data_IF_664977103281
#
_entry.id   IF_664977103281
#
_cell.length_a   1.000
_cell.length_b   1.000
_cell.length_c   1.000
_cell.angle_alpha   90.00
_cell.angle_beta   90.00
_cell.angle_gamma   90.00
#
_symmetry.space_group_name_H-M   'P 1'
#
loop_
_entity.id
_entity.type
_entity.pdbx_description
1 polymer ?
#
# COMPACT_ATOMS: atom_id res chain seq x y z
N UNK A 1 36.42 -16.00 -26.72
CA UNK A 1 35.46 -16.03 -28.00
C UNK A 1 34.40 -14.64 -28.01
N UNK A 2 34.12 -14.30 -28.53
CA UNK A 2 33.57 -12.65 -28.56
C UNK A 2 32.23 -13.05 -28.86
N UNK A 3 31.46 -12.54 -27.75
CA UNK A 3 30.03 -12.81 -27.46
C UNK A 3 29.26 -11.61 -28.50
N UNK A 4 29.09 -11.26 -29.91
CA UNK A 4 28.50 -10.70 -30.80
C UNK A 4 26.93 -10.95 -30.77
N UNK A 5 26.62 -10.08 -30.12
CA UNK A 5 25.05 -9.91 -29.85
C UNK A 5 24.56 -9.95 -31.26
N UNK A 6 24.12 -11.21 -31.87
CA UNK A 6 22.90 -11.53 -33.08
C UNK A 6 21.52 -10.98 -32.84
N UNK A 7 21.67 -9.51 -33.48
CA UNK A 7 20.49 -8.96 -33.32
C UNK A 7 19.37 -9.99 -34.28
N UNK A 8 19.91 -10.62 -35.42
CA UNK A 8 18.81 -11.23 -36.58
C UNK A 8 18.43 -12.42 -35.84
N UNK A 9 18.80 -13.07 -34.70
CA UNK A 9 18.46 -14.47 -34.60
C UNK A 9 17.17 -14.56 -34.06
N UNK A 10 16.29 -15.42 -34.12
CA UNK A 10 15.18 -16.02 -33.50
C UNK A 10 15.06 -15.70 -31.64
N UNK A 11 13.53 -14.82 -31.71
CA UNK A 11 13.47 -14.43 -30.29
C UNK A 11 13.46 -16.33 -29.23
N UNK A 12 14.44 -16.15 -28.52
CA UNK A 12 14.22 -17.47 -27.03
C UNK A 12 13.22 -17.03 -26.34
N UNK A 13 12.40 -18.00 -26.08
CA UNK A 13 11.15 -18.01 -25.01
C UNK A 13 11.44 -18.30 -23.90
N UNK A 14 11.71 -17.86 -22.84
CA UNK A 14 12.09 -18.73 -21.41
C UNK A 14 10.62 -18.98 -20.69
N UNK A 15 10.52 -20.43 -20.78
CA UNK A 15 9.14 -20.21 -20.10
C UNK A 15 9.45 -21.39 -18.77
N UNK A 16 9.97 -20.64 -18.10
CA UNK A 16 10.27 -21.53 -16.62
C UNK A 16 9.93 -20.55 -15.75
N UNK A 17 8.74 -19.60 -15.94
CA UNK A 17 8.02 -19.25 -14.89
C UNK A 17 6.68 -19.10 -15.80
N UNK A 18 5.21 -20.36 -15.14
CA UNK A 18 4.43 -20.59 -15.64
C UNK A 18 3.30 -20.25 -14.79
N UNK A 19 3.45 -19.22 -14.14
CA UNK A 19 2.49 -18.78 -13.09
C UNK A 19 2.83 -17.81 -11.98
N UNK A 20 2.16 -16.93 -11.94
CA UNK A 20 2.34 -15.36 -10.65
C UNK A 20 1.16 -16.09 -9.64
N UNK A 21 1.32 -16.22 -8.40
CA UNK A 21 0.26 -16.11 -7.40
C UNK A 21 0.79 -15.36 -6.05
N UNK A 22 -0.77 -14.56 -5.86
CA UNK A 22 -0.39 -13.10 -4.68
C UNK A 22 -0.74 -13.80 -3.40
N UNK A 23 0.43 -13.90 -2.61
CA UNK A 23 0.58 -14.21 -0.87
C UNK A 23 0.16 -13.20 -0.22
N UNK A 24 -0.39 -13.36 0.88
CA UNK A 24 -0.79 -12.37 1.88
C UNK A 24 0.05 -12.82 3.22
N UNK A 25 0.79 -11.56 3.73
CA UNK A 25 1.47 -11.37 4.52
C UNK A 25 1.18 -10.44 5.73
N UNK A 26 0.83 -10.90 7.04
CA UNK A 26 0.29 -10.41 8.24
C UNK A 26 1.54 -9.86 9.24
N UNK A 27 1.49 -8.29 9.86
CA UNK A 27 2.17 -7.62 10.86
C UNK A 27 2.62 -9.04 11.82
N UNK A 28 3.96 -8.48 12.50
CA UNK A 28 4.03 -9.40 13.73
C UNK A 28 2.97 -9.21 14.51
N UNK A 29 3.16 -10.57 15.44
CA UNK A 29 2.00 -10.72 16.27
C UNK A 29 0.97 -10.04 17.33
N UNK A 30 1.72 -9.12 17.94
CA UNK A 30 1.44 -7.89 18.59
C UNK A 30 1.28 -6.58 18.20
N UNK A 31 0.84 -6.36 17.09
CA UNK A 31 0.33 -4.96 16.43
C UNK A 31 -0.90 -4.37 16.98
N UNK A 32 -1.07 -3.35 17.96
CA UNK A 32 -1.94 -2.77 17.81
C UNK A 32 -1.92 -1.62 16.59
N UNK A 33 -2.87 -0.89 16.05
CA UNK A 33 -2.62 0.09 15.09
C UNK A 33 -3.36 1.13 15.73
N UNK A 34 -2.55 1.94 16.80
CA UNK A 34 -2.72 3.16 17.54
C UNK A 34 -2.10 4.33 16.32
N UNK A 35 -2.08 5.18 16.91
CA UNK A 35 -1.78 6.56 15.77
C UNK A 35 0.01 6.32 16.56
N UNK A 36 0.31 7.13 16.00
CA UNK A 36 1.89 6.45 15.97
C UNK A 36 2.77 5.46 16.23
N UNK A 37 1.88 4.39 16.41
CA UNK A 37 2.57 2.97 16.44
C UNK A 37 3.37 2.58 15.08
N UNK A 38 4.44 1.64 15.37
CA UNK A 38 5.27 1.27 14.26
C UNK A 38 4.24 -0.12 13.43
N UNK A 39 4.40 -0.17 12.77
CA UNK A 39 3.59 -1.69 12.08
C UNK A 39 4.61 -1.95 11.07
N UNK A 40 5.31 -3.60 11.42
CA UNK A 40 6.15 -3.90 10.26
C UNK A 40 5.46 -5.51 10.23
N UNK A 41 5.81 -5.59 8.74
CA UNK A 41 4.92 -7.31 8.05
C UNK A 41 6.31 -7.82 7.41
N UNK A 42 7.20 -8.44 8.10
CA UNK A 42 7.80 -9.44 7.41
C UNK A 42 7.42 -10.18 6.24
N UNK A 43 8.17 -10.59 5.24
CA UNK A 43 7.92 -11.47 4.07
C UNK A 43 9.19 -12.28 4.17
N UNK A 44 8.81 -13.25 4.87
CA UNK A 44 9.99 -14.55 5.47
C UNK A 44 9.39 -15.94 5.25
N UNK A 45 9.69 -16.20 4.09
CA UNK A 45 9.56 -17.61 3.48
C UNK A 45 10.49 -17.93 2.73
N UNK A 46 11.44 -19.26 3.06
CA UNK A 46 12.67 -19.51 2.58
C UNK A 46 12.37 -19.85 1.00
N UNK A 47 12.89 -19.99 0.10
CA UNK A 47 12.64 -20.13 -1.70
C UNK A 47 11.49 -18.83 -1.97
N UNK A 48 11.41 -17.82 -1.44
CA UNK A 48 10.36 -16.93 -2.39
C UNK A 48 11.51 -16.06 -3.29
N UNK A 49 10.78 -16.42 -4.38
CA UNK A 49 10.45 -15.29 -5.79
C UNK A 49 9.29 -14.03 -5.47
N UNK A 50 10.15 -13.00 -5.10
CA UNK A 50 9.15 -11.64 -5.13
C UNK A 50 9.37 -11.02 -6.44
N UNK A 51 7.77 -9.97 -6.76
CA UNK A 51 8.01 -9.63 -7.62
C UNK A 51 7.23 -7.69 -7.19
N UNK A 52 8.03 -7.31 -7.08
CA UNK A 52 7.88 -6.34 -5.91
C UNK A 52 6.84 -5.20 -6.38
N UNK A 53 6.82 -5.09 -7.88
CA UNK A 53 5.94 -4.12 -8.72
C UNK A 53 4.45 -4.68 -8.78
N UNK A 54 4.54 -5.86 -8.23
CA UNK A 54 3.10 -6.67 -8.34
C UNK A 54 2.74 -6.92 -6.65
N UNK A 55 2.85 -5.96 -5.87
CA UNK A 55 3.10 -5.81 -4.62
C UNK A 55 1.88 -4.53 -4.08
N UNK A 56 0.97 -5.00 -3.32
CA UNK A 56 0.09 -4.13 -2.56
C UNK A 56 -0.02 -3.71 -1.23
N UNK A 57 -0.72 -2.72 -0.50
CA UNK A 57 -0.95 -2.45 0.60
C UNK A 57 -2.23 -3.26 1.24
N UNK A 58 -3.09 -4.20 1.45
CA UNK A 58 -4.21 -3.92 2.20
C UNK A 58 -4.26 -3.57 3.19
N UNK A 59 -5.71 -2.54 3.58
CA UNK A 59 -5.64 -1.82 4.81
C UNK A 59 -7.83 -1.75 4.84
N UNK A 60 -8.00 -2.51 6.58
CA UNK A 60 -9.19 -2.50 6.60
C UNK A 60 -9.14 -1.94 7.81
N UNK A 61 -10.51 -1.00 7.82
CA UNK A 61 -10.76 0.24 8.85
C UNK A 61 -12.38 0.45 8.84
N UNK A 62 -12.70 1.31 9.83
CA UNK A 62 -13.67 1.75 9.94
C UNK A 62 -13.77 3.13 10.61
N UNK A 63 -14.57 4.35 10.05
CA UNK A 63 -15.07 5.63 10.34
C UNK A 63 -16.19 5.60 11.53
N UNK A 64 -15.22 5.77 12.72
CA UNK A 64 -16.36 6.00 13.71
C UNK A 64 -16.84 7.63 14.03
N UNK A 65 -18.02 7.81 14.22
CA UNK A 65 -18.52 9.23 14.65
C UNK A 65 -18.60 9.12 15.95
N UNK A 66 -17.88 10.27 16.91
CA UNK A 66 -18.18 10.39 18.68
C UNK A 66 -19.55 10.92 18.96
N UNK A 67 -20.04 11.61 17.67
CA UNK A 67 -21.49 12.44 18.10
C UNK A 67 -22.20 12.29 16.97
N UNK A 68 -23.60 11.52 16.94
CA UNK A 68 -24.14 11.59 16.09
C UNK A 68 -24.94 13.03 15.85
N UNK A 69 -24.28 13.73 14.47
CA UNK A 69 -25.07 15.06 14.08
C UNK A 69 -26.30 14.56 12.90
N UNK A 70 -27.35 14.69 13.03
CA UNK A 70 -28.50 14.41 12.27
C UNK A 70 -27.88 14.75 10.60
N UNK A 71 -27.72 14.48 9.52
CA UNK A 71 -27.47 14.80 8.19
C UNK A 71 -26.12 14.95 7.82
N UNK A 72 -25.12 14.73 8.83
CA UNK A 72 -23.85 15.38 8.45
C UNK A 72 -23.10 14.13 7.90
N UNK A 73 -22.12 14.18 6.38
CA UNK A 73 -21.89 12.87 6.04
C UNK A 73 -20.52 12.70 6.39
N UNK A 74 -19.70 11.90 6.97
CA UNK A 74 -18.11 11.87 7.03
C UNK A 74 -17.75 10.85 5.73
N UNK A 75 -16.88 11.34 5.38
CA UNK A 75 -16.25 11.08 3.67
C UNK A 75 -14.76 10.76 4.06
N UNK A 76 -14.50 9.73 3.40
CA UNK A 76 -12.69 9.30 2.90
C UNK A 76 -12.12 10.59 2.33
N UNK A 77 -11.26 11.34 2.61
CA UNK A 77 -10.95 12.29 1.70
C UNK A 77 -9.93 11.44 0.30
N UNK A 78 -9.29 12.35 -0.80
CA UNK A 78 -8.88 11.43 -1.59
C UNK A 78 -7.43 11.12 -0.94
N UNK A 79 -7.03 9.87 -1.69
CA UNK A 79 -5.45 9.09 -1.20
C UNK A 79 -5.85 9.25 0.62
N UNK A 80 -6.83 8.96 0.99
CA UNK A 80 -7.17 8.91 2.20
C UNK A 80 -5.88 8.33 3.28
N UNK A 81 -6.05 6.86 2.55
CA UNK A 81 -4.79 5.59 2.97
C UNK A 81 -3.46 6.06 3.22
N UNK A 82 -2.58 7.15 2.13
CA UNK A 82 -1.45 7.22 2.21
C UNK A 82 -1.57 8.58 3.03
N UNK A 83 -2.69 8.80 3.84
CA UNK A 83 -2.54 9.71 4.84
C UNK A 83 -2.56 8.97 6.52
N UNK A 84 -2.73 8.20 6.43
CA UNK A 84 -3.13 7.23 7.33
C UNK A 84 -1.76 6.29 8.48
N UNK A 85 -0.43 6.95 6.90
CA UNK A 85 1.04 6.92 7.61
C UNK A 85 1.93 7.83 7.67
N UNK A 86 2.39 8.05 8.50
CA UNK A 86 3.81 9.07 8.40
C UNK A 86 4.63 8.46 7.27
N UNK A 87 4.77 7.41 7.41
CA UNK A 87 6.39 6.90 7.00
C UNK A 87 5.78 5.52 6.99
N UNK A 88 6.30 5.06 5.06
CA UNK A 88 6.53 3.81 4.86
C UNK A 88 7.95 3.52 4.22
N UNK A 89 8.79 2.50 4.81
CA UNK A 89 9.70 2.04 4.20
C UNK A 89 9.93 0.57 3.93
N UNK A 90 10.95 0.43 3.07
CA UNK A 90 11.25 -0.90 2.64
C UNK A 90 12.36 -1.76 2.87
N UNK A 91 12.62 -2.20 3.63
CA UNK A 91 13.88 -3.13 3.94
C UNK A 91 14.48 -4.15 3.38
N UNK A 92 15.62 -4.95 2.49
CA UNK A 92 15.63 -5.84 2.61
C UNK A 92 16.77 -6.27 2.89
N UNK A 93 17.21 -7.25 3.69
CA UNK A 93 17.88 -7.97 4.86
C UNK A 93 18.32 -7.27 5.80
N UNK A 94 17.47 -5.98 6.11
CA UNK A 94 17.79 -5.26 7.03
C UNK A 94 18.15 -3.94 6.79
N UNK A 95 18.70 -3.87 5.47
CA UNK A 95 18.86 -2.41 4.50
C UNK A 95 17.94 -1.46 4.29
N UNK A 96 17.57 -0.65 4.25
CA UNK A 96 16.18 0.53 4.13
C UNK A 96 16.80 0.10 2.49
N UNK A 97 16.05 0.09 1.50
CA UNK A 97 15.83 0.29 0.20
C UNK A 97 15.50 1.17 -0.22
N UNK A 98 14.27 1.37 -0.31
CA UNK A 98 13.31 3.21 -0.29
C UNK A 98 12.52 3.40 1.19
N UNK A 99 12.35 4.75 0.96
CA UNK A 99 11.45 5.13 2.34
C UNK A 99 10.97 6.31 2.01
N UNK A 100 9.68 6.54 2.14
CA UNK A 100 9.02 7.69 1.91
C UNK A 100 8.33 8.08 3.18
N UNK A 101 8.73 9.53 3.38
CA UNK A 101 8.22 9.88 4.81
C UNK A 101 7.04 10.91 4.08
N UNK A 102 6.37 11.46 5.13
CA UNK A 102 4.51 12.38 5.09
C UNK A 102 3.78 11.79 3.76
N UNK A 103 3.83 10.24 3.52
CA UNK A 103 2.92 9.23 2.49
C UNK A 103 2.15 9.90 1.91
N UNK A 104 1.49 10.52 2.03
CA UNK A 104 -0.08 11.05 1.67
C UNK A 104 0.20 12.67 0.49
N UNK A 105 1.64 13.07 1.14
CA UNK A 105 1.87 14.11 0.33
C UNK A 105 2.99 14.03 -0.67
N UNK A 106 3.94 13.40 -0.49
CA UNK A 106 5.14 12.65 -1.40
C UNK A 106 4.46 11.15 -2.55
N UNK A 107 3.49 10.80 -1.87
CA UNK A 107 2.89 9.50 -2.68
C UNK A 107 2.56 10.17 -4.20
N UNK A 108 2.70 9.40 -5.14
CA UNK A 108 2.27 9.57 -6.30
C UNK A 108 1.19 9.98 -6.55
N UNK A 109 1.00 11.58 -7.35
CA UNK A 109 -0.21 11.81 -7.02
C UNK A 109 -1.57 11.42 -8.35
N UNK A 110 -2.40 11.77 -8.46
CA UNK A 110 -3.76 11.51 -9.35
C UNK A 110 -3.10 11.78 -10.69
N UNK A 111 -1.58 12.74 -11.45
CA UNK A 111 -0.97 13.22 -12.12
C UNK A 111 -0.34 11.89 -12.82
N UNK A 112 0.23 11.43 -11.63
CA UNK A 112 1.24 10.44 -12.14
C UNK A 112 0.78 9.19 -12.26
N UNK A 113 -0.44 9.06 -11.64
CA UNK A 113 -1.24 7.32 -12.20
C UNK A 113 -1.47 7.41 -13.47
N UNK A 114 -1.34 6.01 -14.17
CA UNK A 114 -2.48 5.79 -15.71
C UNK A 114 -3.60 6.53 -15.73
N UNK A 115 -3.75 5.93 -16.47
CA UNK A 115 -5.72 6.15 -16.66
C UNK A 115 -6.02 5.00 -16.25
N UNK A 116 -5.55 4.31 -15.73
CA UNK A 116 -6.26 3.02 -15.22
C UNK A 116 -7.07 3.17 -13.65
N UNK A 117 -7.53 3.09 -13.93
CA UNK A 117 -9.61 3.67 -13.17
C UNK A 117 -9.55 2.22 -11.95
N UNK A 118 -8.64 1.14 -12.03
CA UNK A 118 -8.52 0.43 -10.96
C UNK A 118 -7.44 0.37 -9.77
N UNK A 119 -6.22 1.43 -10.45
CA UNK A 119 -5.32 1.36 -9.90
C UNK A 119 -5.79 3.00 -9.13
N UNK A 120 -6.57 3.69 -9.79
CA UNK A 120 -6.95 5.14 -8.86
C UNK A 120 -8.00 4.81 -7.89
N UNK A 121 -9.11 3.92 -7.95
CA UNK A 121 -9.92 3.20 -6.94
C UNK A 121 -9.47 2.84 -5.71
N UNK A 122 -7.96 1.87 -5.73
CA UNK A 122 -7.52 1.24 -5.20
C UNK A 122 -6.40 2.32 -4.34
N UNK A 123 -5.82 3.02 -5.25
CA UNK A 123 -5.18 4.09 -4.57
C UNK A 123 -5.93 5.33 -3.52
N UNK A 124 -7.41 5.19 -3.42
CA UNK A 124 -8.10 5.59 -3.16
C UNK A 124 -8.29 7.16 -3.25
N UNK A 125 -8.06 7.36 -4.81
CA UNK A 125 -8.66 8.60 -6.02
C UNK A 125 -9.89 8.53 -5.61
N UNK A 126 -11.16 7.71 -5.69
CA UNK A 126 -12.54 7.50 -5.99
C UNK A 126 -12.99 6.75 -4.48
N UNK A 127 -13.66 7.93 -3.65
CA UNK A 127 -13.81 7.72 -2.53
C UNK A 127 -15.35 7.65 -2.47
N UNK A 128 -15.98 7.58 -3.29
CA UNK A 128 -17.49 7.70 -3.50
C UNK A 128 -17.83 6.62 -3.54
N UNK A 129 -18.90 6.31 -2.18
CA UNK A 129 -19.86 4.99 -1.97
C UNK A 129 -18.68 3.89 -1.21
N UNK A 130 -17.47 4.05 -1.10
CA UNK A 130 -16.53 3.12 -0.21
C UNK A 130 -16.91 2.84 0.84
N UNK A 131 -17.18 3.86 1.87
CA UNK A 131 -17.79 3.33 3.10
C UNK A 131 -18.75 2.79 3.06
N UNK A 132 -19.05 1.64 4.06
CA UNK A 132 -20.61 1.30 4.23
C UNK A 132 -21.40 1.78 4.78
N UNK A 133 -22.33 1.50 4.84
CA UNK A 133 -23.58 2.26 5.42
C UNK A 133 -23.23 2.28 7.45
N UNK A 134 -22.60 1.06 7.85
CA UNK A 134 -21.75 0.79 9.09
C UNK A 134 -20.63 1.18 9.45
N UNK A 135 -20.08 1.99 8.31
CA UNK A 135 -18.89 2.99 8.55
C UNK A 135 -17.61 2.15 8.24
N UNK A 136 -17.89 0.74 7.67
CA UNK A 136 -16.22 0.18 7.13
C UNK A 136 -16.00 0.89 5.98
N UNK A 137 -14.68 0.37 4.80
CA UNK A 137 -14.25 0.48 4.64
C UNK A 137 -12.79 -0.67 4.16
N UNK A 138 -12.49 -0.93 2.93
CA UNK A 138 -10.92 -1.50 2.68
C UNK A 138 -10.82 -1.21 1.57
N UNK A 139 -9.24 -1.17 1.29
CA UNK A 139 -8.20 -0.26 0.29
C UNK A 139 -7.27 -1.62 -0.05
N UNK A 140 -7.06 -1.32 -1.26
CA UNK A 140 -5.81 -2.94 -1.99
C UNK A 140 -4.25 -1.77 -2.50
N UNK A 141 -4.27 -0.79 -1.74
CA UNK A 141 -3.01 0.41 -2.84
C UNK A 141 -1.68 -0.83 -3.08
N UNK A 142 -1.73 -0.61 -4.33
CA UNK A 142 -0.66 -0.71 -5.21
C UNK A 142 0.66 -0.07 -4.56
N UNK A 143 1.80 -1.09 -3.62
CA UNK A 143 3.35 -0.25 -3.39
C UNK A 143 3.97 0.51 -4.03
N UNK A 144 3.82 0.41 -5.47
CA UNK A 144 4.09 1.01 -6.62
C UNK A 144 4.04 2.81 -6.47
N UNK A 145 2.94 3.18 -5.95
CA UNK A 145 2.41 4.20 -5.25
C UNK A 145 2.88 5.17 -4.84
N UNK A 146 3.38 3.97 -3.59
CA UNK A 146 3.89 4.38 -1.89
C UNK A 146 5.46 4.37 -2.22
N UNK A 147 6.00 3.55 -3.00
CA UNK A 147 7.50 3.57 -2.85
C UNK A 147 8.17 3.29 -4.67
N UNK A 148 8.90 4.82 -4.45
CA UNK A 148 9.49 4.21 -6.08
C UNK A 148 10.17 3.26 -6.49
N UNK A 149 10.86 2.10 -5.31
CA UNK A 149 11.54 0.58 -5.64
C UNK A 149 10.60 -0.28 -6.27
N UNK A 150 9.32 0.23 -5.38
CA UNK A 150 8.20 -0.85 -6.30
C UNK A 150 7.68 -0.60 -7.31
N UNK A 151 7.93 0.45 -7.48
CA UNK A 151 7.30 1.02 -9.50
C UNK A 151 8.63 0.88 -10.68
N UNK A 152 9.71 1.18 -10.04
CA UNK A 152 10.83 1.09 -11.01
C UNK A 152 11.30 -0.27 -11.01
N UNK A 153 11.46 -1.14 -10.02
CA UNK A 153 12.54 -2.45 -10.12
C UNK A 153 11.18 -3.33 -10.37
N UNK A 154 11.17 -3.73 -11.58
CA UNK A 154 10.45 -4.62 -12.12
C UNK A 154 11.00 -6.18 -12.55
N UNK A 155 11.90 -6.48 -11.94
CA UNK A 155 12.43 -7.60 -11.52
C UNK A 155 12.29 -8.73 -10.34
N UNK A 156 12.59 -9.89 -10.45
CA UNK A 156 12.29 -10.97 -9.56
C UNK A 156 13.35 -10.76 -8.09
N UNK A 157 12.92 -10.39 -6.76
CA UNK A 157 14.11 -10.37 -5.61
C UNK A 157 13.76 -12.12 -5.19
N UNK A 158 15.00 -12.64 -4.87
CA UNK A 158 15.26 -13.93 -4.47
C UNK A 158 15.67 -14.45 -3.42
N UNK A 159 15.55 -14.92 -2.55
CA UNK A 159 16.11 -15.16 -1.39
C UNK A 159 16.68 -14.36 -0.89
N UNK A 160 15.91 -12.53 -0.32
CA UNK A 160 16.13 -12.17 0.43
C UNK A 160 15.31 -12.45 1.21
N UNK A 161 15.46 -11.42 3.21
CA UNK A 161 14.28 -11.27 3.69
C UNK A 161 13.62 -9.64 3.15
N UNK A 162 12.81 -9.76 3.23
CA UNK A 162 11.74 -8.42 2.72
C UNK A 162 10.95 -7.97 4.58
N UNK A 163 10.93 -7.09 4.70
CA UNK A 163 10.35 -6.07 5.48
C UNK A 163 9.71 -4.54 5.17
N UNK A 164 8.42 -4.50 4.94
CA UNK A 164 7.49 -3.68 5.06
C UNK A 164 7.63 -2.80 6.45
N UNK A 165 7.58 -1.65 7.15
CA UNK A 165 7.70 -0.53 7.83
C UNK A 165 6.90 0.31 7.99
N UNK A 166 5.74 0.20 8.51
CA UNK A 166 4.63 1.63 8.53
C UNK A 166 4.93 2.49 9.92
N UNK A 167 4.44 3.52 9.57
CA UNK A 167 4.69 4.22 10.91
C UNK A 167 2.93 4.93 10.74
N UNK A 168 2.18 4.94 11.47
CA UNK A 168 0.84 4.93 11.40
C UNK A 168 1.05 6.87 12.00
N UNK A 169 0.01 7.20 11.22
CA UNK A 169 -0.03 8.57 11.32
C UNK A 169 -0.38 9.22 13.25
N UNK A 170 -0.07 10.42 13.01
CA UNK A 170 -0.76 10.80 14.77
C UNK A 170 -2.29 11.22 14.90
N UNK A 171 -2.60 11.28 13.29
CA UNK A 171 -4.38 12.25 13.64
C UNK A 171 -4.70 11.74 11.96
N UNK A 172 -6.11 11.64 11.89
CA UNK A 172 -6.74 10.83 10.56
C UNK A 172 -7.43 12.04 9.91
N UNK A 173 -6.88 13.78 10.25
CA UNK A 173 -7.54 14.81 9.78
C UNK A 173 -7.15 14.95 8.20
N UNK A 174 -6.10 14.50 7.78
CA UNK A 174 -6.13 14.49 6.47
C UNK A 174 -6.55 13.04 5.26
N UNK A 175 -6.94 12.18 6.21
CA UNK A 175 -7.80 10.93 5.38
C UNK A 175 -9.27 10.90 5.58
N UNK A 176 -9.75 12.10 5.91
CA UNK A 176 -11.09 12.70 6.29
C UNK A 176 -11.82 13.99 5.58
N UNK A 177 -12.21 14.00 4.72
CA UNK A 177 -13.23 15.07 4.37
C UNK A 177 -14.71 15.17 5.21
N UNK A 178 -14.46 16.03 5.86
CA UNK A 178 -15.82 16.57 7.61
C UNK A 178 -16.44 18.33 7.16
N UNK A 179 -17.64 18.13 7.66
CA UNK A 179 -18.20 19.10 8.04
C UNK A 179 -17.88 19.50 9.44
N UNK A 180 -17.91 20.87 9.89
CA UNK A 180 -16.70 21.16 11.05
C UNK A 180 -17.48 20.67 12.75
N UNK A 181 -18.87 20.34 12.23
CA UNK A 181 -19.80 19.45 13.69
C UNK A 181 -19.23 18.24 14.13
N UNK A 182 -18.45 17.62 13.39
CA UNK A 182 -17.87 15.97 13.83
C UNK A 182 -16.34 15.97 14.21
N UNK A 183 -16.32 15.40 15.24
CA UNK A 183 -14.96 14.51 15.67
C UNK A 183 -14.82 13.11 15.04
N UNK A 184 -14.87 12.15 13.68
CA UNK A 184 -14.89 11.20 13.64
C UNK A 184 -13.10 10.77 13.45
N UNK A 185 -13.22 9.17 13.77
CA UNK A 185 -12.28 8.85 14.02
C UNK A 185 -12.16 7.38 13.27
N UNK A 186 -10.92 7.23 12.58
CA UNK A 186 -10.52 5.89 11.88
C UNK A 186 -9.78 5.11 12.77
N UNK A 187 -10.79 3.69 12.47
CA UNK A 187 -10.08 2.41 13.90
C UNK A 187 -9.59 1.44 12.55
N UNK A 188 -8.30 0.84 12.66
CA UNK A 188 -7.92 0.10 11.42
C UNK A 188 -7.69 -1.21 12.34
N UNK A 189 -8.13 -2.31 11.51
CA UNK A 189 -8.39 -3.71 12.31
C UNK A 189 -7.32 -4.89 11.07
N UNK A 190 -7.17 -4.47 10.22
CA UNK A 190 -6.22 -4.88 9.14
C UNK A 190 -5.22 -4.05 8.48
N UNK A 191 -4.50 -4.63 8.62
CA UNK A 191 -2.97 -4.11 7.39
C UNK A 191 -1.90 -5.41 7.25
N UNK A 192 -1.85 -5.70 5.99
CA UNK A 192 -1.31 -6.54 5.78
C UNK A 192 -0.98 -6.80 3.82
N UNK A 193 0.69 -6.98 3.64
CA UNK A 193 1.18 -6.90 2.43
C UNK A 193 0.62 -8.08 1.49
N UNK A 194 0.46 -7.94 0.38
CA UNK A 194 -0.10 -8.87 -1.11
C UNK A 194 0.84 -9.02 -1.80
N UNK A 195 1.89 -9.86 -2.06
CA UNK A 195 2.57 -9.68 -3.05
C UNK A 195 3.23 -11.73 -3.82
#
# INVERSE_FOLDING_TARGET
MIDILNIGSEPVFDDRIVKIETHTYNPYANTTFRYSDGIRIPIQQQDLYILPCESYLYVEGKVTKQVAVDGETVTLGYNCVTFMFNEIRYELDGVEIDRNRNVGINSKNYVSLSSDKNIMKNAAWETIGIISPDGYFNFCVPLSVLLGSYEDYKHIVINLRHELILLQSRSDNNSLLRSSALDPKIELFKIQCLT
#
